data_IF_593217456942
#
_entry.id   IF_593217456942
#
_cell.length_a   1.000
_cell.length_b   1.000
_cell.length_c   1.000
_cell.angle_alpha   90.00
_cell.angle_beta   90.00
_cell.angle_gamma   90.00
#
_symmetry.space_group_name_H-M   'P 1'
#
loop_
_entity.id
_entity.type
_entity.pdbx_description
1 polymer ?
#
# COMPACT_ATOMS: atom_id res chain seq x y z
N UNK A 1 -8.74 11.50 15.90
CA UNK A 1 -9.61 11.79 15.19
C UNK A 1 -10.95 11.45 14.48
N UNK A 2 -12.17 11.79 14.24
CA UNK A 2 -13.31 10.76 13.59
C UNK A 2 -13.03 11.05 11.77
N UNK A 3 -13.49 10.03 11.00
CA UNK A 3 -12.95 9.76 9.74
C UNK A 3 -14.30 9.29 9.08
N UNK A 4 -14.75 9.63 8.02
CA UNK A 4 -15.92 8.75 7.21
C UNK A 4 -15.70 7.96 6.33
N UNK A 5 -14.13 7.55 6.88
CA UNK A 5 -13.93 6.37 5.61
C UNK A 5 -13.86 5.37 7.21
N UNK A 6 -13.62 4.39 6.29
CA UNK A 6 -14.16 2.86 7.33
C UNK A 6 -12.97 2.54 8.39
N UNK A 7 -13.22 2.15 9.81
CA UNK A 7 -11.93 1.77 10.53
C UNK A 7 -11.01 2.94 10.80
N UNK A 8 -10.05 2.19 11.23
CA UNK A 8 -9.15 3.23 11.83
C UNK A 8 -7.54 2.25 11.49
N UNK A 9 -6.66 2.67 12.49
CA UNK A 9 -4.99 2.46 12.73
C UNK A 9 -5.32 0.63 12.85
N UNK A 10 -4.11 0.04 12.07
CA UNK A 10 -3.96 -1.40 12.20
C UNK A 10 -4.85 -2.61 11.54
N UNK A 11 -5.75 -1.54 10.34
CA UNK A 11 -7.01 -2.09 9.42
C UNK A 11 -6.70 -2.13 7.95
N UNK A 12 -6.80 -3.35 7.31
CA UNK A 12 -6.86 -3.00 6.09
C UNK A 12 -8.04 -1.92 5.31
N UNK A 13 -8.32 -1.62 6.11
CA UNK A 13 -9.84 0.14 5.49
C UNK A 13 -9.04 0.73 5.05
N UNK A 14 -9.75 2.21 4.11
CA UNK A 14 -9.44 3.35 3.81
C UNK A 14 -9.01 4.07 5.06
N UNK A 15 -9.79 4.19 6.15
CA UNK A 15 -9.76 4.71 7.30
C UNK A 15 -8.66 4.74 8.00
N UNK A 16 -7.70 3.53 7.97
CA UNK A 16 -6.32 3.20 8.67
C UNK A 16 -5.24 3.65 7.38
N UNK A 17 -5.46 4.42 6.16
CA UNK A 17 -4.30 4.45 5.12
C UNK A 17 -4.76 5.47 4.71
N UNK A 18 -5.67 5.87 4.71
CA UNK A 18 -6.00 7.49 3.65
C UNK A 18 -6.12 8.49 4.53
N UNK A 19 -4.84 9.06 4.40
CA UNK A 19 -4.40 10.67 5.53
C UNK A 19 -4.79 11.81 4.64
N UNK A 20 -4.76 12.94 5.43
CA UNK A 20 -5.11 14.17 4.85
C UNK A 20 -3.75 14.61 4.52
N UNK A 21 -3.64 14.63 3.14
CA UNK A 21 -1.75 15.57 2.59
C UNK A 21 -2.10 16.59 1.92
N UNK A 22 -1.63 17.79 2.34
CA UNK A 22 -1.17 19.42 2.14
C UNK A 22 -0.05 19.70 1.38
N UNK A 23 0.16 20.26 0.79
CA UNK A 23 1.08 20.38 -0.48
C UNK A 23 1.70 21.72 -0.77
N UNK A 24 2.43 22.76 -0.29
CA UNK A 24 2.34 24.62 -0.90
C UNK A 24 4.38 24.55 -0.68
N UNK A 25 4.08 25.00 -1.97
CA UNK A 25 5.54 25.30 -2.79
C UNK A 25 4.89 26.60 -3.82
N UNK A 26 5.04 28.14 -2.95
CA UNK A 26 5.14 29.01 -3.72
C UNK A 26 6.04 29.03 -4.66
N UNK A 27 5.18 29.79 -6.34
CA UNK A 27 5.92 30.03 -7.21
C UNK A 27 6.10 28.85 -8.20
N UNK A 28 6.01 27.25 -7.43
CA UNK A 28 5.70 26.12 -8.06
C UNK A 28 4.51 25.25 -8.30
N UNK A 29 3.69 25.23 -7.01
CA UNK A 29 2.80 24.78 -6.76
C UNK A 29 1.38 25.64 -7.16
N UNK A 30 0.54 26.04 -8.43
CA UNK A 30 -0.78 26.87 -7.79
C UNK A 30 -1.55 26.65 -6.71
N UNK A 31 -1.61 27.65 -6.32
CA UNK A 31 -2.51 27.79 -4.60
C UNK A 31 -4.04 27.29 -5.16
N UNK A 32 -4.87 26.49 -3.69
CA UNK A 32 -5.68 26.16 -4.27
C UNK A 32 -5.78 24.84 -5.02
N UNK A 33 -5.25 24.61 -5.67
CA UNK A 33 -5.11 23.06 -6.00
C UNK A 33 -5.34 21.86 -5.77
N UNK A 34 -6.69 21.09 -6.78
CA UNK A 34 -6.95 19.86 -6.05
C UNK A 34 -6.36 18.73 -6.80
N UNK A 35 -6.12 17.84 -6.72
CA UNK A 35 -5.50 16.52 -7.11
C UNK A 35 -6.41 15.08 -6.84
N UNK A 36 -6.98 14.36 -7.81
CA UNK A 36 -7.58 13.10 -7.74
C UNK A 36 -6.44 11.85 -8.00
N UNK A 37 -5.13 12.61 -8.33
CA UNK A 37 -4.59 11.11 -8.26
C UNK A 37 -4.01 10.49 -7.32
N UNK A 38 -3.44 9.32 -7.64
CA UNK A 38 -3.02 8.21 -6.27
C UNK A 38 -1.87 8.64 -5.89
N UNK A 39 -1.54 9.32 -4.72
CA UNK A 39 -0.46 10.05 -3.94
C UNK A 39 -0.11 8.52 -2.56
N UNK A 40 1.03 8.38 -2.69
CA UNK A 40 1.37 7.10 -1.67
C UNK A 40 2.49 7.86 -0.93
N UNK A 41 2.97 7.52 0.30
CA UNK A 41 3.97 8.08 1.41
C UNK A 41 4.96 7.56 0.94
N UNK A 42 5.22 6.24 0.23
CA UNK A 42 6.91 6.04 -0.39
C UNK A 42 6.96 6.96 -1.36
N UNK A 43 6.22 7.96 -2.08
CA UNK A 43 6.26 8.78 -3.25
C UNK A 43 6.94 9.64 -2.85
N UNK A 44 6.93 10.38 -1.77
CA UNK A 44 8.08 11.29 -1.45
C UNK A 44 9.55 11.10 -1.50
N UNK A 45 10.17 10.18 -1.59
CA UNK A 45 11.44 10.40 -1.76
C UNK A 45 11.86 9.97 -2.81
N UNK A 46 11.29 10.02 -4.07
CA UNK A 46 11.31 10.07 -5.34
C UNK A 46 11.43 11.35 -5.78
N UNK A 47 10.39 11.76 -5.22
CA UNK A 47 9.45 12.76 -5.29
C UNK A 47 10.61 14.62 -5.03
N UNK A 48 10.78 14.42 -3.84
CA UNK A 48 11.93 15.11 -2.95
C UNK A 48 13.53 14.94 -3.46
N UNK A 49 14.04 14.02 -4.08
CA UNK A 49 15.09 13.51 -3.98
C UNK A 49 14.86 14.02 -6.19
N UNK A 50 13.80 14.25 -6.63
CA UNK A 50 13.99 14.58 -7.94
C UNK A 50 14.00 16.57 -7.96
N UNK A 51 12.82 17.23 -6.77
CA UNK A 51 13.11 18.67 -6.59
C UNK A 51 14.70 19.46 -5.83
N UNK A 52 15.29 18.08 -5.50
CA UNK A 52 16.93 18.27 -5.32
C UNK A 52 17.97 18.38 -6.53
N UNK A 53 16.85 17.63 -7.41
CA UNK A 53 17.70 17.84 -9.01
C UNK A 53 18.08 16.29 -9.40
N UNK A 54 17.85 15.36 -8.57
CA UNK A 54 18.50 14.04 -8.76
C UNK A 54 16.96 13.33 -9.13
N UNK A 55 16.58 13.44 -10.67
CA UNK A 55 15.69 12.55 -11.25
C UNK A 55 15.51 11.42 -11.35
N UNK A 56 16.77 10.21 -11.00
CA UNK A 56 16.88 9.32 -11.29
C UNK A 56 17.37 8.17 -10.52
N UNK A 57 16.82 8.93 -9.25
CA UNK A 57 17.33 8.34 -7.75
C UNK A 57 16.44 6.82 -7.92
N UNK A 58 15.30 5.95 -8.22
CA UNK A 58 15.29 4.72 -8.45
C UNK A 58 15.79 4.25 -9.57
N UNK A 59 16.68 4.43 -10.60
CA UNK A 59 17.02 3.41 -11.30
C UNK A 59 18.67 3.43 -10.71
N UNK A 60 18.86 4.45 -10.25
CA UNK A 60 20.60 4.33 -9.32
C UNK A 60 20.33 3.33 -8.73
N UNK A 61 19.24 3.37 -7.82
CA UNK A 61 19.32 2.73 -6.36
C UNK A 61 19.35 1.26 -7.06
N UNK A 62 19.08 0.51 -8.00
CA UNK A 62 18.56 -0.26 -8.28
C UNK A 62 19.95 -1.27 -8.78
N UNK A 63 21.06 -0.19 -9.20
CA UNK A 63 22.36 -0.84 -9.62
C UNK A 63 23.43 -0.78 -8.47
N UNK A 64 23.02 0.08 -7.52
CA UNK A 64 23.74 0.86 -6.38
C UNK A 64 24.09 2.37 -6.76
N UNK A 65 23.64 2.73 -5.54
CA UNK A 65 23.78 4.78 -5.03
C UNK A 65 24.74 4.77 -4.15
N UNK A 66 25.69 5.78 -4.18
CA UNK A 66 26.50 5.86 -2.96
C UNK A 66 25.85 7.13 -2.08
N UNK A 67 25.48 7.25 -1.24
CA UNK A 67 25.18 9.01 -0.56
C UNK A 67 25.62 8.29 1.33
N UNK A 68 25.92 9.63 1.50
CA UNK A 68 26.29 9.64 2.80
C UNK A 68 27.65 8.27 3.88
N UNK A 69 28.50 8.49 2.88
CA UNK A 69 29.55 7.13 2.97
C UNK A 69 28.73 5.70 2.68
N UNK A 70 27.58 5.54 2.12
CA UNK A 70 27.18 4.05 1.81
C UNK A 70 27.10 4.16 0.56
N UNK A 71 27.25 2.75 0.07
CA UNK A 71 26.05 2.41 -0.96
C UNK A 71 24.94 1.42 -0.95
N UNK A 72 23.66 2.29 -1.39
CA UNK A 72 22.90 2.13 -1.47
C UNK A 72 22.27 0.68 -2.81
N UNK A 73 21.90 -0.44 -2.55
CA UNK A 73 21.07 -1.09 -3.55
C UNK A 73 19.31 -1.92 -2.81
N UNK A 74 19.01 -0.87 -3.58
CA UNK A 74 17.62 -0.73 -2.73
C UNK A 74 16.50 -0.77 -4.08
N UNK A 75 14.94 -1.67 -3.88
CA UNK A 75 13.85 -1.29 -4.71
C UNK A 75 13.33 0.19 -4.19
N UNK A 76 13.36 0.87 -4.42
CA UNK A 76 12.23 2.26 -4.29
C UNK A 76 11.01 1.69 -5.47
N UNK A 77 9.87 1.44 -4.48
CA UNK A 77 8.82 1.70 -4.23
C UNK A 77 7.61 2.59 -4.98
N UNK A 78 8.41 3.55 -4.15
CA UNK A 78 7.78 5.23 -5.13
C UNK A 78 7.67 5.94 -6.28
N UNK A 79 6.90 6.81 -6.69
CA UNK A 79 7.00 7.50 -7.90
C UNK A 79 7.11 8.69 -7.37
N UNK A 80 7.97 9.68 -8.73
CA UNK A 80 8.30 11.05 -8.64
C UNK A 80 6.81 11.62 -9.26
N UNK A 81 6.35 12.25 -8.17
CA UNK A 81 5.30 13.24 -8.43
C UNK A 81 4.98 14.82 -8.95
N UNK A 82 6.36 14.67 -8.90
CA UNK A 82 7.06 16.03 -9.31
C UNK A 82 6.18 16.90 -10.43
N UNK A 83 6.06 16.07 -11.20
CA UNK A 83 5.35 16.71 -12.32
C UNK A 83 3.50 17.00 -12.59
N UNK A 84 2.96 16.44 -11.34
CA UNK A 84 1.61 15.54 -10.85
C UNK A 84 1.81 17.06 -10.37
N UNK A 85 2.37 17.58 -8.90
CA UNK A 85 2.25 18.63 -8.18
C UNK A 85 2.65 19.85 -8.85
N UNK A 86 3.54 19.87 -9.95
CA UNK A 86 3.80 21.77 -10.35
C UNK A 86 2.84 21.73 -11.78
N UNK A 87 1.48 20.89 -11.99
CA UNK A 87 0.54 20.85 -12.84
C UNK A 87 1.07 20.69 -14.39
N UNK A 88 2.74 20.02 -14.48
CA UNK A 88 2.81 19.96 -15.89
C UNK A 88 2.23 18.59 -16.37
N UNK A 89 1.29 17.69 -15.75
CA UNK A 89 0.52 16.73 -15.85
C UNK A 89 -0.65 16.39 -14.98
N UNK A 90 -1.87 16.43 -15.09
CA UNK A 90 -2.77 15.95 -14.50
C UNK A 90 -3.32 14.27 -13.85
N UNK A 91 -2.20 13.01 -14.71
CA UNK A 91 -1.93 12.55 -14.45
C UNK A 91 -0.74 11.53 -13.32
N UNK A 92 -1.41 11.12 -12.05
CA UNK A 92 0.16 10.53 -10.73
C UNK A 92 0.44 9.66 -11.95
N UNK A 93 1.03 9.09 -11.95
CA UNK A 93 2.36 7.89 -12.54
C UNK A 93 1.83 6.45 -11.40
N UNK A 94 1.64 6.92 -10.34
CA UNK A 94 1.27 5.67 -9.42
C UNK A 94 -0.36 5.21 -9.68
N UNK A 95 -0.40 3.95 -9.99
CA UNK A 95 -1.84 3.26 -10.10
C UNK A 95 -1.58 2.45 -9.27
N UNK A 96 -1.17 1.71 -8.32
CA UNK A 96 -1.47 0.45 -7.51
C UNK A 96 -1.00 1.31 -5.50
N UNK A 97 -1.52 0.52 -4.61
CA UNK A 97 -1.02 0.92 -3.52
C UNK A 97 -1.30 -0.55 -2.95
N UNK A 98 -0.01 -1.11 -2.71
CA UNK A 98 0.28 -2.51 -1.66
C UNK A 98 -0.46 -2.21 -0.28
N UNK A 99 -1.01 -2.64 0.16
CA UNK A 99 -1.64 -2.50 1.84
C UNK A 99 -1.06 -4.21 2.63
N UNK A 100 0.17 -3.56 3.78
CA UNK A 100 0.26 -4.65 4.46
C UNK A 100 -0.27 -4.41 5.86
N UNK A 101 -0.14 -5.49 6.21
CA UNK A 101 -0.59 -5.61 7.85
C UNK A 101 0.79 -5.20 8.70
N UNK A 102 0.79 -5.06 10.10
CA UNK A 102 2.09 -4.67 10.60
C UNK A 102 2.65 -6.04 10.80
N UNK A 103 2.08 -7.23 10.56
CA UNK A 103 2.96 -8.59 10.80
C UNK A 103 4.00 -8.90 9.24
N UNK A 104 3.62 -7.68 8.07
CA UNK A 104 3.79 -7.82 6.96
C UNK A 104 3.42 -8.54 5.73
N UNK A 105 1.89 -9.02 6.18
CA UNK A 105 1.46 -10.33 5.26
C UNK A 105 0.48 -8.78 3.99
N UNK A 106 0.67 -9.04 2.68
CA UNK A 106 -0.08 -8.51 2.00
C UNK A 106 -1.67 -8.30 1.95
N UNK A 107 -2.66 -7.66 2.72
CA UNK A 107 -3.72 -7.78 3.24
C UNK A 107 -4.56 -7.13 1.80
N UNK A 108 -4.09 -6.07 1.32
CA UNK A 108 -4.67 -5.78 0.15
C UNK A 108 -4.48 -5.18 -1.37
N UNK A 109 -4.75 -4.73 -2.11
CA UNK A 109 -4.28 -4.08 -3.59
C UNK A 109 -5.44 -3.34 -3.61
N UNK A 110 -4.65 -1.99 -4.21
CA UNK A 110 -5.87 -1.26 -4.80
C UNK A 110 -4.80 -0.73 -6.20
N UNK A 111 -5.45 -0.86 -6.95
CA UNK A 111 -5.21 -0.64 -8.28
C UNK A 111 -6.43 0.16 -9.42
N UNK A 112 -6.20 1.87 -9.76
CA UNK A 112 -7.06 2.55 -10.20
C UNK A 112 -8.15 2.94 -9.27
N UNK A 113 -9.05 2.50 -9.28
CA UNK A 113 -10.58 2.68 -8.23
C UNK A 113 -10.89 1.28 -7.69
N UNK A 114 -10.23 0.35 -7.88
CA UNK A 114 -10.51 -1.04 -7.80
C UNK A 114 -9.78 -1.73 -6.66
N UNK A 115 -10.10 -2.08 -5.24
CA UNK A 115 -9.70 -2.41 -3.94
C UNK A 115 -9.82 -3.44 -3.51
N UNK A 116 -8.81 -4.38 -3.67
CA UNK A 116 -9.22 -6.17 -3.39
C UNK A 116 -8.93 -6.30 -1.96
N UNK A 117 -9.51 -7.00 -1.38
CA UNK A 117 -9.22 -7.46 0.18
C UNK A 117 -9.05 -8.92 0.04
N UNK A 118 -7.50 -9.28 0.35
CA UNK A 118 -6.93 -10.50 0.68
C UNK A 118 -7.14 -11.05 1.62
N UNK A 119 -7.05 -10.42 2.98
CA UNK A 119 -7.17 -10.32 4.49
C UNK A 119 -7.96 -9.50 5.13
N UNK A 120 -9.41 -9.88 5.65
CA UNK A 120 -10.01 -8.85 6.42
C UNK A 120 -10.18 -8.52 7.70
N UNK A 121 -9.77 -7.11 8.31
CA UNK A 121 -9.64 -7.23 9.66
C UNK A 121 -11.67 -7.03 9.80
N UNK A 122 -11.84 -7.76 10.32
CA UNK A 122 -13.67 -7.64 10.58
C UNK A 122 -14.12 -6.98 12.13
N UNK A 123 -13.09 -7.27 12.94
CA UNK A 123 -12.91 -6.64 14.50
C UNK A 123 -13.26 -5.04 14.18
N UNK A 124 -14.02 -4.16 15.13
CA UNK A 124 -13.82 -2.92 14.48
C UNK A 124 -14.54 -2.32 16.16
N UNK A 125 -13.26 -1.16 15.82
CA UNK A 125 -12.86 0.01 16.92
C UNK A 125 -12.31 -0.30 18.23
N UNK A 126 -12.01 0.04 19.03
CA UNK A 126 -11.19 0.18 20.53
C UNK A 126 -9.81 -0.81 20.63
N UNK A 127 -9.49 -1.36 21.50
CA UNK A 127 -8.21 -2.15 21.40
C UNK A 127 -8.14 -3.29 20.95
N UNK A 128 -9.49 -3.82 20.41
CA UNK A 128 -9.87 -5.19 19.93
C UNK A 128 -9.27 -5.36 18.82
N UNK A 129 -9.56 -4.81 18.29
CA UNK A 129 -8.95 -4.93 15.88
C UNK A 129 -7.25 -5.33 16.66
N UNK A 130 -6.31 -4.85 18.05
CA UNK A 130 -5.14 -5.35 18.06
C UNK A 130 -5.24 -6.62 18.48
N UNK A 131 -6.51 -7.01 18.86
CA UNK A 131 -6.25 -8.35 19.61
C UNK A 131 -6.76 -9.56 18.99
N UNK A 132 -7.60 -9.09 17.80
CA UNK A 132 -7.99 -10.48 16.74
C UNK A 132 -7.64 -10.14 15.69
N UNK A 133 -7.29 -10.93 15.03
CA UNK A 133 -6.30 -11.58 13.75
C UNK A 133 -7.59 -11.12 12.68
N UNK A 134 -6.87 -10.90 11.42
CA UNK A 134 -7.04 -10.90 10.69
C UNK A 134 -7.90 -12.28 9.77
N UNK A 135 -8.56 -12.22 9.04
CA UNK A 135 -9.25 -13.08 8.62
C UNK A 135 -9.03 -13.59 7.20
N UNK A 136 -8.09 -14.37 7.02
CA UNK A 136 -7.90 -15.10 5.12
C UNK A 136 -8.95 -14.98 3.97
N UNK A 137 -8.79 -14.41 3.33
CA UNK A 137 -10.38 -14.92 1.99
C UNK A 137 -9.72 -15.87 0.84
N UNK A 138 -10.48 -16.94 1.09
CA UNK A 138 -10.66 -17.35 -0.13
C UNK A 138 -10.77 -17.03 -1.76
N UNK A 139 -11.85 -15.83 -1.34
CA UNK A 139 -12.00 -15.22 -2.39
C UNK A 139 -12.26 -13.78 -1.96
N UNK A 140 -10.98 -12.44 -2.37
CA UNK A 140 -10.76 -11.53 -2.09
C UNK A 140 -12.29 -10.79 -2.16
N UNK A 141 -12.68 -9.73 -1.07
CA UNK A 141 -13.37 -8.90 -1.81
C UNK A 141 -13.12 -7.60 -2.59
N UNK A 142 -14.31 -7.02 -3.54
CA UNK A 142 -13.72 -6.43 -4.33
C UNK A 142 -14.99 -5.10 -3.67
N UNK A 143 -13.88 -3.89 -4.16
CA UNK A 143 -14.82 -2.72 -3.97
C UNK A 143 -14.14 -1.15 -4.48
N UNK A 144 -15.00 -0.85 -5.51
CA UNK A 144 -14.92 0.02 -6.44
C UNK A 144 -14.48 1.56 -5.29
N UNK A 145 -13.69 2.41 -5.02
CA UNK A 145 -13.05 3.17 -3.97
C UNK A 145 -13.59 4.32 -4.71
N UNK A 146 -14.44 4.82 -5.94
CA UNK A 146 -14.98 5.86 -6.82
C UNK A 146 -16.47 5.79 -6.05
N UNK A 147 -17.07 4.29 -6.23
CA UNK A 147 -18.54 4.46 -6.28
C UNK A 147 -19.00 4.10 -4.79
N UNK A 148 -17.92 3.22 -3.80
CA UNK A 148 -18.22 3.15 -2.78
C UNK A 148 -16.60 3.47 -1.65
N UNK A 149 -16.42 5.08 -1.81
CA UNK A 149 -15.56 5.31 -0.79
C UNK A 149 -15.37 4.93 0.28
N UNK A 150 -16.22 4.68 1.21
CA UNK A 150 -16.35 3.85 2.77
C UNK A 150 -16.79 3.02 2.85
N UNK A 151 -16.21 1.76 1.80
CA UNK A 151 -16.68 0.38 2.10
C UNK A 151 -17.99 -0.05 2.89
N UNK A 152 -18.91 0.15 1.93
CA UNK A 152 -19.24 -0.45 3.09
C UNK A 152 -20.67 -1.11 2.20
N UNK A 153 -20.90 -1.60 1.06
CA UNK A 153 -21.39 -2.41 -0.30
C UNK A 153 -21.64 -3.67 0.76
N UNK A 154 -20.79 -4.41 0.82
CA UNK A 154 -20.61 -5.74 1.51
C UNK A 154 -21.34 -5.85 2.53
N UNK A 155 -21.72 -4.43 3.87
CA UNK A 155 -22.37 -4.33 5.19
C UNK A 155 -24.19 -4.44 4.55
N UNK A 156 -24.15 -3.61 3.60
CA UNK A 156 -25.22 -2.82 3.53
C UNK A 156 -26.45 -3.13 2.48
N UNK A 157 -25.59 -3.67 0.95
CA UNK A 157 -26.00 -3.94 0.00
C UNK A 157 -26.84 -5.70 0.12
N UNK A 158 -27.92 -5.55 -0.50
CA UNK A 158 -28.60 -6.96 -0.58
C UNK A 158 -27.85 -7.72 -1.92
N UNK A 159 -27.52 -6.92 -2.88
CA UNK A 159 -26.93 -7.65 -4.16
C UNK A 159 -25.46 -7.66 -4.32
N UNK A 160 -24.89 -7.53 -3.28
CA UNK A 160 -23.21 -6.73 -3.15
C UNK A 160 -22.48 -8.64 -4.00
N UNK A 161 -22.93 -9.71 -3.67
CA UNK A 161 -22.08 -10.63 -4.24
C UNK A 161 -22.79 -11.39 -5.67
N UNK A 162 -23.58 -11.00 -5.86
CA UNK A 162 -23.71 -11.03 -7.55
C UNK A 162 -23.33 -9.81 -8.10
N UNK A 163 -22.98 -8.56 -7.76
CA UNK A 163 -21.86 -7.17 -8.16
C UNK A 163 -20.74 -7.98 -8.34
N UNK A 164 -20.15 -8.50 -7.36
CA UNK A 164 -18.79 -9.06 -7.18
C UNK A 164 -18.70 -9.67 -8.05
N UNK A 165 -19.17 -11.01 -8.05
CA UNK A 165 -19.37 -12.34 -9.05
C UNK A 165 -18.76 -11.30 -10.76
N UNK A 166 -20.02 -10.55 -10.57
CA UNK A 166 -19.65 -9.98 -12.25
C UNK A 166 -18.32 -9.41 -12.84
N UNK A 167 -18.09 -8.99 -11.58
CA UNK A 167 -16.58 -8.37 -11.70
C UNK A 167 -15.37 -9.05 -11.24
N UNK A 168 -14.96 -10.59 -10.97
CA UNK A 168 -14.62 -11.25 -11.21
C UNK A 168 -13.18 -11.29 -11.68
N UNK A 169 -13.50 -10.57 -13.19
CA UNK A 169 -12.20 -10.18 -13.64
C UNK A 169 -11.15 -9.10 -13.14
N UNK A 170 -11.39 -8.12 -12.23
CA UNK A 170 -10.82 -7.43 -11.88
C UNK A 170 -9.91 -7.82 -11.17
N UNK A 171 -10.00 -9.79 -10.72
CA UNK A 171 -8.74 -10.34 -10.06
C UNK A 171 -7.26 -10.50 -10.93
N UNK A 172 -8.12 -10.30 -12.37
CA UNK A 172 -7.01 -11.20 -13.42
C UNK A 172 -5.44 -9.63 -13.52
N UNK A 173 -5.81 -8.64 -13.66
CA UNK A 173 -4.72 -7.49 -13.58
C UNK A 173 -4.41 -7.38 -11.59
N UNK A 174 -5.00 -7.75 -11.06
CA UNK A 174 -4.57 -7.81 -9.89
C UNK A 174 -3.17 -8.41 -9.39
N UNK A 175 -3.69 -10.09 -9.93
CA UNK A 175 -2.58 -11.18 -10.02
C UNK A 175 -1.15 -10.25 -10.71
N UNK A 176 -1.71 -9.71 -11.68
CA UNK A 176 0.07 -9.09 -12.43
C UNK A 176 0.59 -8.47 -11.67
N UNK A 177 -0.06 -7.12 -10.74
CA UNK A 177 0.50 -6.07 -9.70
C UNK A 177 1.16 -7.17 -8.99
N UNK A 178 0.24 -7.77 -7.80
CA UNK A 178 0.98 -8.43 -7.00
C UNK A 178 2.17 -9.85 -7.44
N UNK A 179 2.17 -10.22 -8.58
CA UNK A 179 3.18 -11.36 -9.27
C UNK A 179 4.38 -10.40 -9.49
N UNK A 180 4.24 -9.09 -10.26
CA UNK A 180 5.18 -8.02 -10.39
C UNK A 180 6.02 -7.96 -9.23
N UNK A 181 5.32 -7.55 -7.99
CA UNK A 181 5.76 -6.85 -7.17
C UNK A 181 6.60 -8.30 -6.50
N UNK A 182 5.94 -8.81 -5.92
CA UNK A 182 6.47 -10.26 -5.50
C UNK A 182 7.83 -10.89 -6.10
N UNK A 183 8.09 -10.54 -7.54
CA UNK A 183 9.20 -10.84 -8.09
C UNK A 183 10.56 -10.17 -7.96
N UNK A 184 10.03 -8.87 -7.39
CA UNK A 184 11.35 -8.12 -6.70
C UNK A 184 11.77 -8.47 -5.84
N UNK A 185 11.11 -8.99 -5.03
CA UNK A 185 12.16 -9.68 -3.53
C UNK A 185 13.36 -10.78 -4.22
N UNK A 186 13.00 -11.44 -5.06
CA UNK A 186 14.40 -12.00 -5.48
C UNK A 186 15.52 -11.78 -5.69
N UNK A 187 15.70 -10.64 -6.10
CA UNK A 187 16.55 -9.71 -6.16
C UNK A 187 16.83 -8.63 -5.24
N UNK A 188 16.01 -8.11 -4.21
CA UNK A 188 15.80 -7.22 -3.27
C UNK A 188 14.98 -7.88 -1.74
N UNK A 189 15.50 -8.74 -1.35
CA UNK A 189 14.80 -9.07 -0.17
C UNK A 189 14.72 -7.89 0.69
N UNK A 190 13.37 -8.76 1.85
CA UNK A 190 13.13 -7.76 3.16
C UNK A 190 14.37 -7.51 3.69
N UNK A 191 14.47 -6.03 4.05
CA UNK A 191 15.62 -6.08 4.56
C UNK A 191 15.79 -5.79 6.29
N UNK A 192 14.19 -5.93 6.48
CA UNK A 192 14.17 -6.53 8.03
C UNK A 192 12.58 -7.01 8.08
N UNK A 193 12.91 -7.93 8.79
CA UNK A 193 11.68 -8.79 9.27
C UNK A 193 10.12 -8.28 10.09
N UNK A 194 9.36 -8.49 9.15
CA UNK A 194 8.17 -7.71 10.59
C UNK A 194 8.29 -8.04 11.41
N UNK A 195 8.03 -7.68 13.09
CA UNK A 195 7.94 -7.87 14.03
C UNK A 195 6.70 -8.51 14.46
N UNK A 196 6.24 -9.90 14.86
CA UNK A 196 5.27 -10.99 14.70
C UNK A 196 5.50 -11.09 16.71
N UNK A 197 4.13 -11.05 16.94
CA UNK A 197 3.95 -11.44 18.04
C UNK A 197 3.27 -13.30 18.27
N UNK A 198 3.21 -14.06 16.90
CA UNK A 198 2.79 -14.71 17.00
C UNK A 198 3.88 -16.10 17.54
N UNK A 199 3.38 -17.33 17.67
CA UNK A 199 4.21 -18.34 18.13
C UNK A 199 5.09 -19.15 17.05
N UNK A 200 4.54 -19.06 15.96
CA UNK A 200 5.11 -19.00 14.47
C UNK A 200 6.66 -18.68 14.47
N UNK A 201 6.58 -17.68 14.34
CA UNK A 201 7.76 -17.18 14.61
C UNK A 201 8.85 -17.65 15.83
N UNK A 202 8.26 -18.15 16.73
CA UNK A 202 9.00 -18.31 18.05
C UNK A 202 9.84 -19.77 17.83
N UNK A 203 8.60 -20.78 17.16
CA UNK A 203 8.70 -21.98 16.63
C UNK A 203 9.56 -21.74 15.68
N UNK A 204 9.46 -20.96 14.55
CA UNK A 204 10.67 -20.74 13.51
C UNK A 204 11.93 -21.03 13.82
N UNK A 205 12.22 -19.97 14.91
CA UNK A 205 13.57 -19.52 15.97
C UNK A 205 13.74 -20.81 16.58
N UNK A 206 13.24 -21.09 17.20
CA UNK A 206 13.78 -22.51 18.09
C UNK A 206 13.70 -23.58 17.36
N UNK A 207 13.14 -24.10 16.20
CA UNK A 207 13.48 -25.16 15.05
C UNK A 207 14.61 -24.76 14.21
N UNK A 208 14.88 -23.51 13.91
CA UNK A 208 16.45 -22.98 13.35
C UNK A 208 17.41 -22.63 14.74
N UNK A 209 17.19 -22.96 15.45
CA UNK A 209 17.48 -22.85 16.88
C UNK A 209 18.35 -24.57 17.28
N UNK A 210 17.57 -25.23 16.60
CA UNK A 210 17.25 -27.24 17.58
C UNK A 210 17.87 -27.91 16.14
N UNK A 211 18.56 -26.98 15.22
CA UNK A 211 18.99 -27.79 14.27
C UNK A 211 20.42 -27.81 14.29
N UNK A 212 21.19 -28.45 15.34
CA UNK A 212 22.70 -29.03 15.56
C UNK A 212 22.87 -30.14 16.92
N UNK A 213 22.92 -31.47 15.64
CA UNK A 213 23.44 -32.70 15.93
C UNK A 213 23.52 -33.42 14.99
#
# INVERSE_FOLDING_TARGET
GMTPFRSEKNTNWEGAMRVPAFVRWPGHIKPGSVTNGIFHHMDWMPTMAAIAGETNLKEKLLTGYEADGKTYKVHLDGYNQLPLLTGKTDESPRKEVFYFTDDGDLSALRYGDWKLIFMEQKTEETLAIWMEPFVAKRIPLIINLRRDPYERGMKTSNSYYDWLIDRAWVMVPAQTYVGKFLATFREYPPRMKAASFSLDQVMEKLQEGGGSK
#
